data_IF_402928792950
#
_entry.id   IF_402928792950
#
_cell.length_a   1.000
_cell.length_b   1.000
_cell.length_c   1.000
_cell.angle_alpha   90.00
_cell.angle_beta   90.00
_cell.angle_gamma   90.00
#
_symmetry.space_group_name_H-M   'P 1'
#
loop_
_entity.id
_entity.type
_entity.pdbx_description
1 polymer ?
#
# COMPACT_ATOMS: atom_id res chain seq x y z
N UNK A 1 14.62 43.33 -10.46
CA UNK A 1 14.38 42.11 -9.50
C UNK A 1 15.12 42.07 -8.39
N UNK A 2 15.00 42.53 -7.19
CA UNK A 2 15.82 42.04 -6.05
C UNK A 2 14.18 41.07 -5.21
N UNK A 3 15.58 39.55 -5.29
CA UNK A 3 14.77 38.43 -4.74
C UNK A 3 15.05 38.89 -2.84
N UNK A 4 14.15 39.10 -2.37
CA UNK A 4 14.40 39.26 -1.10
C UNK A 4 14.42 37.56 0.05
N UNK A 5 15.79 37.72 0.53
CA UNK A 5 16.16 36.93 1.30
C UNK A 5 14.05 35.80 1.90
N UNK A 6 13.76 36.55 2.11
CA UNK A 6 12.04 36.04 2.35
C UNK A 6 11.34 35.24 1.19
N UNK A 7 11.83 35.99 0.21
CA UNK A 7 11.02 35.23 -1.20
C UNK A 7 12.32 34.14 -1.34
N UNK A 8 13.25 34.01 -1.20
CA UNK A 8 13.94 32.88 -1.62
C UNK A 8 13.59 31.63 -0.53
N UNK A 9 13.57 31.83 0.48
CA UNK A 9 12.90 30.88 1.89
C UNK A 9 11.41 30.18 0.60
N UNK A 10 10.83 30.83 1.01
CA UNK A 10 9.14 30.83 0.66
C UNK A 10 9.21 29.43 -0.88
N UNK A 11 9.85 30.15 -2.07
CA UNK A 11 10.30 29.35 -2.88
C UNK A 11 10.73 27.89 -2.64
N UNK A 12 11.95 28.12 -1.64
CA UNK A 12 12.40 26.86 -1.12
C UNK A 12 11.26 26.07 -0.64
N UNK A 13 11.38 26.54 0.50
CA UNK A 13 9.47 25.60 0.86
C UNK A 13 8.72 25.08 0.06
N UNK A 14 8.17 25.74 -1.01
CA UNK A 14 7.21 25.28 -1.64
C UNK A 14 7.71 23.99 -2.59
N UNK A 15 9.01 24.53 -2.90
CA UNK A 15 9.75 23.47 -3.82
C UNK A 15 9.81 22.36 -3.60
N UNK A 16 10.05 22.34 -1.95
CA UNK A 16 10.64 21.17 -1.07
C UNK A 16 9.17 20.40 -0.93
N UNK A 17 7.90 20.76 -0.70
CA UNK A 17 7.03 20.31 -0.81
C UNK A 17 5.99 20.26 -1.87
N UNK A 18 6.63 20.34 -2.60
CA UNK A 18 5.73 20.13 -4.34
C UNK A 18 6.24 19.26 -4.77
N UNK A 19 7.88 18.42 -4.66
CA UNK A 19 8.47 17.68 -5.49
C UNK A 19 8.03 16.22 -4.77
N UNK A 20 7.80 16.47 -3.40
CA UNK A 20 7.10 14.47 -3.26
C UNK A 20 5.66 14.41 -3.91
N UNK A 21 4.81 15.52 -4.05
CA UNK A 21 3.59 15.41 -4.59
C UNK A 21 3.51 14.70 -5.84
N UNK A 22 4.70 15.32 -6.86
CA UNK A 22 4.33 15.16 -8.14
C UNK A 22 5.47 13.32 -8.23
N UNK A 23 6.04 13.00 -7.55
CA UNK A 23 6.58 11.54 -7.57
C UNK A 23 5.45 10.29 -7.19
N UNK A 24 4.00 10.89 -6.57
CA UNK A 24 3.50 10.29 -5.39
C UNK A 24 2.43 9.31 -6.45
N UNK A 25 2.27 9.96 -7.63
CA UNK A 25 0.85 9.62 -8.20
C UNK A 25 1.38 8.23 -8.88
N UNK A 26 1.39 6.98 -8.39
CA UNK A 26 1.64 5.83 -8.68
C UNK A 26 0.01 5.27 -9.23
N UNK A 27 -0.71 5.13 -10.84
CA UNK A 27 -2.09 4.83 -10.79
C UNK A 27 -1.76 2.85 -10.17
N UNK A 28 -2.82 2.55 -9.86
CA UNK A 28 -3.10 1.15 -9.73
C UNK A 28 -4.22 0.88 -10.26
N UNK A 29 -3.88 -0.03 -11.19
CA UNK A 29 -5.14 -0.55 -11.81
C UNK A 29 -5.37 -1.89 -11.77
N UNK A 30 -6.11 -2.64 -12.94
CA UNK A 30 -6.26 -4.21 -13.02
C UNK A 30 -6.80 -4.53 -11.14
N UNK A 31 -7.56 -3.87 -10.83
CA UNK A 31 -7.97 -4.27 -9.27
C UNK A 31 -9.26 -5.30 -9.34
N UNK A 32 -9.91 -5.73 -9.90
CA UNK A 32 -10.82 -6.94 -10.15
C UNK A 32 -9.63 -8.10 -10.67
N UNK A 33 -8.73 -7.89 -11.54
CA UNK A 33 -8.11 -9.17 -11.88
C UNK A 33 -6.71 -9.75 -10.33
N UNK A 34 -6.71 -8.74 -10.06
CA UNK A 34 -5.26 -8.74 -8.74
C UNK A 34 -6.42 -9.40 -7.54
N UNK A 35 -7.37 -9.15 -7.13
CA UNK A 35 -7.99 -9.29 -6.35
C UNK A 35 -8.56 -10.88 -6.34
N UNK A 36 -8.84 -11.03 -7.61
CA UNK A 36 -9.18 -12.78 -7.84
C UNK A 36 -7.99 -13.47 -7.52
N UNK A 37 -7.05 -13.30 -8.83
CA UNK A 37 -5.69 -13.89 -8.83
C UNK A 37 -5.21 -14.07 -7.61
N UNK A 38 -5.07 -13.16 -6.28
CA UNK A 38 -4.30 -13.33 -5.49
C UNK A 38 -5.52 -13.25 -3.44
N UNK A 39 -6.55 -13.85 -4.59
CA UNK A 39 -7.31 -14.65 -3.38
C UNK A 39 -8.07 -13.60 -2.23
N UNK A 40 -8.06 -12.09 -2.74
CA UNK A 40 -9.12 -11.04 -2.18
C UNK A 40 -10.61 -11.53 -2.28
N UNK A 41 -11.19 -10.23 -1.98
CA UNK A 41 -12.81 -10.10 -2.48
C UNK A 41 -13.35 -9.89 -0.73
N UNK A 42 -14.41 -10.50 -0.41
CA UNK A 42 -15.29 -10.67 0.49
C UNK A 42 -15.10 -11.41 1.66
N UNK A 43 -14.15 -11.07 2.65
CA UNK A 43 -13.93 -12.38 3.85
C UNK A 43 -14.37 -11.74 5.26
N UNK A 44 -14.72 -13.15 5.91
CA UNK A 44 -15.02 -12.69 7.02
C UNK A 44 -14.00 -13.04 8.16
N UNK A 45 -14.37 -12.03 9.15
CA UNK A 45 -13.30 -11.72 10.32
C UNK A 45 -14.05 -11.46 11.80
N UNK A 46 -14.54 -12.56 12.78
CA UNK A 46 -14.93 -12.73 13.58
C UNK A 46 -16.84 -12.54 13.04
N UNK A 47 -17.25 -11.42 13.70
CA UNK A 47 -18.86 -11.53 13.09
C UNK A 47 -19.06 -10.09 11.90
N UNK A 48 -18.01 -9.64 11.71
CA UNK A 48 -17.66 -8.94 10.61
C UNK A 48 -17.42 -8.99 8.98
N UNK A 49 -18.01 -8.43 7.89
CA UNK A 49 -17.30 -8.93 6.29
C UNK A 49 -16.50 -7.42 6.35
N UNK A 50 -15.47 -8.31 5.42
CA UNK A 50 -14.42 -7.19 5.13
C UNK A 50 -14.44 -7.05 3.48
N UNK A 51 -14.14 -6.28 2.41
CA UNK A 51 -13.55 -6.21 1.09
C UNK A 51 -12.42 -6.08 0.85
N UNK A 52 -11.71 -7.09 0.64
CA UNK A 52 -10.05 -6.96 0.77
C UNK A 52 -9.95 -6.77 -0.79
N UNK A 53 -9.69 -5.55 -1.43
CA UNK A 53 -8.92 -5.38 -2.86
C UNK A 53 -7.63 -5.07 -2.87
N UNK A 54 -7.00 -5.99 -4.21
CA UNK A 54 -5.71 -5.82 -4.82
C UNK A 54 -5.55 -5.08 -6.15
N UNK A 55 -4.84 -4.19 -6.11
CA UNK A 55 -4.60 -3.54 -7.15
C UNK A 55 -3.40 -3.46 -8.07
N UNK A 56 -2.74 -3.42 -9.30
CA UNK A 56 -1.42 -3.45 -9.44
C UNK A 56 -0.59 -2.15 -9.56
N UNK A 57 0.51 -2.06 -9.37
CA UNK A 57 0.92 -0.80 -10.18
C UNK A 57 1.88 -1.31 -11.33
N UNK A 58 1.66 -0.80 -12.25
CA UNK A 58 3.02 -1.43 -13.40
C UNK A 58 4.04 -0.75 -12.80
N UNK A 59 5.21 -1.71 -12.53
CA UNK A 59 6.70 -1.80 -11.91
C UNK A 59 7.52 -0.51 -12.98
N UNK A 60 8.41 0.16 -12.39
CA UNK A 60 8.98 0.90 -12.95
C UNK A 60 10.36 0.28 -13.55
N UNK A 61 11.00 -0.31 -13.95
CA UNK A 61 12.62 -0.43 -14.52
C UNK A 61 12.85 -2.17 -13.59
N UNK A 62 12.36 -3.09 -14.02
CA UNK A 62 12.48 -4.48 -13.42
C UNK A 62 12.15 -5.13 -12.41
N UNK A 63 11.58 -4.07 -11.34
CA UNK A 63 11.10 -4.76 -9.86
C UNK A 63 9.99 -4.76 -10.28
N UNK A 64 9.16 -5.90 -9.90
CA UNK A 64 8.19 -6.84 -10.43
C UNK A 64 7.26 -6.10 -9.97
N UNK A 65 5.73 -6.54 -10.33
CA UNK A 65 4.73 -5.91 -9.80
C UNK A 65 4.26 -5.31 -8.33
N UNK A 66 4.46 -4.10 -8.20
CA UNK A 66 4.10 -3.14 -7.04
C UNK A 66 2.32 -3.58 -6.54
N UNK A 67 1.83 -4.33 -5.94
CA UNK A 67 0.51 -4.57 -5.37
C UNK A 67 0.00 -3.52 -4.01
N UNK A 68 -1.07 -3.12 -4.37
CA UNK A 68 -1.73 -2.68 -3.29
C UNK A 68 -2.84 -3.05 -2.63
N UNK A 69 -3.05 -3.31 -1.67
CA UNK A 69 -3.80 -3.62 -0.23
C UNK A 69 -4.93 -3.00 0.25
N UNK A 70 -5.99 -3.40 -0.14
CA UNK A 70 -6.60 -1.98 1.36
C UNK A 70 -7.79 -2.83 1.52
N UNK A 71 -8.26 -2.81 2.50
CA UNK A 71 -9.34 -3.49 3.89
C UNK A 71 -10.57 -2.39 4.05
N UNK A 72 -11.42 -2.94 3.59
CA UNK A 72 -12.71 -1.80 3.37
C UNK A 72 -13.63 -2.09 4.32
N UNK A 73 -14.14 -1.61 5.18
CA UNK A 73 -15.00 -2.17 6.51
C UNK A 73 -16.69 -1.84 5.63
N UNK A 74 -17.45 -2.69 6.45
CA UNK A 74 -19.19 -2.67 6.14
C UNK A 74 -19.55 -1.31 5.39
N UNK A 75 -19.03 0.02 5.81
CA UNK A 75 -19.07 1.42 5.38
C UNK A 75 -18.80 1.43 4.60
N UNK A 76 -17.79 0.85 3.39
CA UNK A 76 -16.92 0.99 2.14
C UNK A 76 -15.73 1.74 2.70
N UNK A 77 -15.79 2.46 3.91
CA UNK A 77 -14.26 3.24 4.03
C UNK A 77 -13.08 2.58 4.03
N UNK A 78 -11.88 3.02 3.99
CA UNK A 78 -10.62 2.04 3.99
C UNK A 78 -10.36 2.04 5.10
N UNK A 79 -9.73 0.83 5.67
CA UNK A 79 -9.43 0.78 6.91
C UNK A 79 -8.04 0.48 7.24
N UNK A 80 -7.47 0.22 6.47
CA UNK A 80 -6.10 -0.25 6.20
C UNK A 80 -5.94 -0.85 4.78
N UNK A 81 -4.03 -0.17 4.34
CA UNK A 81 -3.66 -0.13 3.53
C UNK A 81 -1.88 -0.28 3.16
N UNK A 82 -1.53 -1.34 2.80
CA UNK A 82 -0.55 -1.99 2.62
C UNK A 82 0.08 -1.99 0.58
N UNK A 83 1.35 -1.78 1.14
CA UNK A 83 2.12 -1.84 -0.54
C UNK A 83 3.35 -3.26 -0.14
N UNK A 84 2.80 -4.07 -0.94
CA UNK A 84 4.40 -5.49 -1.17
C UNK A 84 4.54 -5.78 -2.65
N UNK A 85 5.57 -5.98 -2.87
CA UNK A 85 5.92 -6.50 -3.89
C UNK A 85 5.98 -7.51 -4.38
N UNK A 86 5.26 -8.03 -5.55
CA UNK A 86 5.23 -9.67 -6.15
C UNK A 86 6.15 -9.48 -7.39
N UNK A 87 7.26 -10.24 -7.37
CA UNK A 87 8.02 -10.59 -8.21
C UNK A 87 7.95 -11.92 -9.06
N UNK A 88 7.34 -11.71 -10.17
CA UNK A 88 7.54 -12.63 -10.94
C UNK A 88 8.96 -13.20 -11.25
N UNK A 89 9.42 -14.21 -10.49
CA UNK A 89 10.61 -14.80 -11.01
C UNK A 89 10.13 -16.15 -11.55
N UNK A 90 10.64 -16.48 -12.67
CA UNK A 90 10.64 -17.46 -13.31
C UNK A 90 9.32 -17.97 -13.67
N UNK A 91 8.08 -17.01 -14.18
CA UNK A 91 6.98 -17.46 -14.73
C UNK A 91 6.37 -18.08 -13.47
N UNK A 92 6.28 -18.12 -12.15
CA UNK A 92 5.96 -18.47 -10.96
C UNK A 92 4.56 -17.90 -10.76
N UNK A 93 3.63 -18.02 -10.44
CA UNK A 93 2.31 -17.42 -10.08
C UNK A 93 2.60 -16.54 -8.84
N UNK A 94 2.54 -15.20 -8.30
CA UNK A 94 2.18 -14.72 -7.35
C UNK A 94 1.22 -15.72 -6.32
N UNK A 95 1.95 -15.39 -5.28
CA UNK A 95 2.05 -15.82 -3.88
C UNK A 95 0.03 -15.02 -3.51
N UNK A 96 -0.70 -16.18 -3.06
CA UNK A 96 -1.97 -15.44 -2.76
C UNK A 96 -2.07 -15.15 -1.28
N UNK A 97 -2.85 -14.26 -0.76
CA UNK A 97 -3.12 -14.02 0.53
C UNK A 97 -3.50 -15.56 0.83
N UNK A 98 -2.55 -15.71 2.33
CA UNK A 98 -3.56 -16.32 3.26
C UNK A 98 -4.21 -15.85 4.60
N UNK A 99 -5.83 -16.18 4.74
CA UNK A 99 -6.13 -16.33 6.05
C UNK A 99 -6.26 -16.74 7.52
N UNK A 100 -5.45 -15.91 8.41
CA UNK A 100 -5.95 -17.04 9.83
C UNK A 100 -6.85 -16.06 10.29
N UNK A 101 -6.88 -16.88 11.73
CA UNK A 101 -8.55 -16.20 12.09
C UNK A 101 -8.73 -14.86 12.88
N UNK A 102 -7.41 -14.24 12.93
CA UNK A 102 -7.60 -12.62 13.27
C UNK A 102 -6.53 -12.17 12.40
N UNK A 103 -6.21 -11.88 11.19
CA UNK A 103 -4.91 -11.57 10.87
C UNK A 103 -4.84 -12.22 9.19
N UNK A 104 -4.38 -11.39 8.04
CA UNK A 104 -3.91 -11.75 6.60
C UNK A 104 -2.67 -11.70 6.70
N UNK A 105 -2.74 -13.07 5.76
CA UNK A 105 -1.06 -12.72 5.42
C UNK A 105 -0.85 -12.73 4.04
N UNK A 106 0.49 -11.88 3.86
CA UNK A 106 0.91 -11.65 2.55
C UNK A 106 2.24 -11.49 2.40
N UNK A 107 2.45 -11.56 1.15
CA UNK A 107 4.24 -12.04 1.05
C UNK A 107 4.73 -10.90 0.09
N UNK A 108 5.85 -10.06 0.86
CA UNK A 108 6.18 -8.90 -0.28
C UNK A 108 7.95 -9.53 -0.54
N UNK A 109 8.05 -9.47 -1.91
CA UNK A 109 9.50 -10.44 -2.21
C UNK A 109 10.73 -9.36 -2.02
N UNK A 110 10.50 -7.65 -1.93
CA UNK A 110 11.10 -6.83 -1.82
C UNK A 110 11.72 -6.70 -0.43
N UNK A 111 11.52 -7.70 0.75
CA UNK A 111 12.32 -8.10 1.82
C UNK A 111 12.75 -9.27 2.32
N UNK A 112 13.66 -9.15 2.65
CA UNK A 112 14.74 -10.30 3.34
C UNK A 112 14.07 -11.43 3.86
N UNK A 113 13.05 -11.09 4.66
CA UNK A 113 11.49 -11.76 5.24
C UNK A 113 10.49 -11.48 4.76
N UNK A 114 10.35 -12.25 3.55
CA UNK A 114 9.20 -11.82 2.77
C UNK A 114 7.45 -11.71 3.31
N UNK A 115 7.66 -13.13 4.18
CA UNK A 115 6.05 -13.05 5.26
C UNK A 115 5.49 -11.73 6.00
N UNK A 116 4.42 -11.70 5.88
CA UNK A 116 4.21 -10.08 6.29
C UNK A 116 2.52 -10.72 6.89
N UNK A 117 2.01 -9.74 8.03
CA UNK A 117 0.95 -9.81 8.40
C UNK A 117 -0.04 -8.59 8.19
N UNK A 118 -1.28 -8.60 8.26
CA UNK A 118 -2.34 -7.45 8.56
C UNK A 118 -3.13 -8.01 9.94
N UNK A 119 -2.94 -7.63 11.04
CA UNK A 119 -4.20 -7.47 12.27
C UNK A 119 -5.36 -7.05 11.50
N UNK A 120 -6.25 -8.31 12.07
CA UNK A 120 -8.15 -8.34 11.70
C UNK A 120 -8.43 -8.47 13.07
N UNK A 121 -9.95 -7.38 12.83
CA UNK A 121 -9.61 -5.84 12.64
C UNK A 121 -8.48 -5.08 12.47
N UNK A 122 -8.66 -4.52 11.16
CA UNK A 122 -7.62 -3.36 11.48
C UNK A 122 -7.32 -2.72 12.70
N UNK A 123 -6.28 -2.13 13.07
CA UNK A 123 -6.12 -0.95 14.21
C UNK A 123 -6.35 0.34 14.07
N UNK A 124 -6.16 0.95 14.83
CA UNK A 124 -6.39 2.87 14.26
C UNK A 124 -5.18 3.27 14.02
N UNK A 125 -4.19 2.99 14.28
CA UNK A 125 -2.80 3.30 13.06
C UNK A 125 -3.16 2.66 12.13
N UNK A 126 -3.47 1.66 11.58
CA UNK A 126 -3.44 0.96 10.30
C UNK A 126 -4.73 1.98 9.62
N UNK A 127 -5.60 2.69 10.46
CA UNK A 127 -6.60 3.86 9.41
C UNK A 127 -5.74 4.96 9.32
N UNK A 128 -4.97 5.63 10.03
CA UNK A 128 -4.13 6.95 10.03
C UNK A 128 -2.84 6.57 8.99
N UNK A 129 -2.58 5.60 9.03
CA UNK A 129 -1.52 4.85 8.08
C UNK A 129 -1.84 4.97 6.43
N UNK A 130 -3.51 4.70 6.28
CA UNK A 130 -4.04 4.47 4.68
C UNK A 130 -4.35 5.83 4.64
N UNK A 131 -4.55 6.85 5.54
CA UNK A 131 -4.68 7.90 4.81
C UNK A 131 -3.55 9.39 4.80
N UNK A 132 -2.71 8.85 5.55
CA UNK A 132 -1.52 9.65 5.77
C UNK A 132 -0.26 8.73 4.74
N UNK A 133 -0.20 9.06 3.23
CA UNK A 133 1.11 7.83 2.49
C UNK A 133 2.89 8.43 3.44
N UNK A 134 2.77 9.19 3.88
CA UNK A 134 4.27 9.67 4.97
C UNK A 134 4.67 9.05 5.46
N UNK A 135 3.31 8.37 6.75
CA UNK A 135 3.30 7.70 7.37
C UNK A 135 3.84 6.13 6.90
N UNK A 136 3.57 5.80 6.38
CA UNK A 136 3.81 4.38 5.68
C UNK A 136 5.37 4.11 5.41
N UNK A 137 5.51 5.40 4.71
CA UNK A 137 7.01 5.47 4.13
C UNK A 137 8.00 5.61 5.09
N UNK A 138 7.53 6.51 6.03
CA UNK A 138 8.11 6.47 7.40
C UNK A 138 8.56 5.30 8.29
N UNK A 139 7.25 4.47 8.47
CA UNK A 139 7.36 3.22 8.74
C UNK A 139 8.42 2.12 8.47
N UNK A 140 8.49 2.06 7.03
CA UNK A 140 8.61 1.15 6.42
C UNK A 140 10.12 1.45 6.18
N UNK A 141 10.61 3.05 6.31
CA UNK A 141 12.67 2.62 6.73
C UNK A 141 12.70 2.18 8.35
N UNK A 142 12.20 2.14 9.26
CA UNK A 142 12.40 1.39 10.28
C UNK A 142 11.95 0.23 10.91
N UNK A 143 11.32 -0.62 9.91
CA UNK A 143 10.88 -2.11 9.25
C UNK A 143 11.75 -2.95 8.79
#
# INVERSE_FOLDING_TARGET
MQITRKNLIAISLVVVLAIPSLAWWKSYEGCAGYTQALNGGTKKFGSEKYKIELCGARGTLGNGDEIRLQVMGPAGDVLAERYFAVRTINDAAPRELEYGYDCIFYYDQSKSSPLRFLAMPPSRMDWWTARIPLLQRLIALFS
#
